data_IF_349507066101
#
_entry.id   IF_349507066101
#
_cell.length_a   1.000
_cell.length_b   1.000
_cell.length_c   1.000
_cell.angle_alpha   90.00
_cell.angle_beta   90.00
_cell.angle_gamma   90.00
#
_symmetry.space_group_name_H-M   'P 1'
#
loop_
_entity.id
_entity.type
_entity.pdbx_description
1 polymer ?
#
# COMPACT_ATOMS: atom_id res chain seq x y z
N UNK A 1 -32.50 -3.62 -37.18
CA UNK A 1 -31.45 -3.76 -36.76
C UNK A 1 -31.34 -3.12 -35.50
N UNK A 2 -30.87 -3.44 -34.60
CA UNK A 2 -30.78 -3.10 -32.64
C UNK A 2 -29.07 -2.67 -32.72
N UNK A 3 -29.26 -1.14 -33.17
CA UNK A 3 -28.04 -0.94 -32.53
C UNK A 3 -27.85 -1.43 -31.10
N UNK A 4 -27.02 -2.18 -30.67
CA UNK A 4 -26.74 -2.21 -29.16
C UNK A 4 -25.74 -1.41 -28.75
N UNK A 5 -25.94 0.01 -28.01
CA UNK A 5 -25.47 0.77 -27.52
C UNK A 5 -24.23 0.46 -26.87
N UNK A 6 -23.31 0.62 -26.84
CA UNK A 6 -21.98 0.01 -25.86
C UNK A 6 -22.03 1.11 -25.95
N UNK A 7 -22.34 1.03 -24.05
CA UNK A 7 -22.00 2.02 -23.45
C UNK A 7 -20.55 1.92 -23.02
N UNK A 8 -19.80 2.78 -23.50
CA UNK A 8 -18.32 2.83 -23.38
C UNK A 8 -17.98 3.20 -22.00
N UNK A 9 -17.14 1.34 -21.63
CA UNK A 9 -16.95 1.60 -20.28
C UNK A 9 -15.63 2.37 -20.18
N UNK A 10 -15.64 3.11 -19.20
CA UNK A 10 -14.41 4.24 -18.83
C UNK A 10 -13.74 3.39 -18.68
N UNK A 11 -12.23 3.36 -19.33
CA UNK A 11 -11.07 2.39 -18.92
C UNK A 11 -10.25 3.42 -17.86
N UNK A 12 -9.88 3.06 -16.92
CA UNK A 12 -8.89 3.42 -16.17
C UNK A 12 -7.63 3.12 -16.56
N UNK A 13 -6.91 4.20 -17.09
CA UNK A 13 -5.52 4.08 -17.19
C UNK A 13 -4.74 4.20 -15.76
N UNK A 14 -3.24 3.42 -16.15
CA UNK A 14 -2.51 3.11 -15.03
C UNK A 14 -1.41 2.34 -15.61
N UNK A 15 -0.51 3.16 -15.26
CA UNK A 15 1.33 2.52 -15.88
C UNK A 15 1.61 1.60 -14.89
N UNK A 16 0.87 1.86 -13.32
CA UNK A 16 1.42 1.11 -12.02
C UNK A 16 0.33 1.34 -11.01
N UNK A 17 -0.29 -0.13 -10.61
CA UNK A 17 -0.86 -0.20 -9.65
C UNK A 17 0.19 -0.45 -8.21
N UNK A 18 -0.54 -0.25 -7.28
CA UNK A 18 0.08 -0.10 -6.12
C UNK A 18 -0.46 -0.17 -4.25
N UNK A 19 -0.72 -1.36 -3.63
CA UNK A 19 -1.77 -1.19 -2.84
C UNK A 19 -0.81 -0.45 -2.00
N UNK A 20 -1.81 0.08 -1.26
CA UNK A 20 -1.57 1.22 -0.04
C UNK A 20 -2.94 0.68 1.32
N UNK A 21 -3.52 -0.43 1.40
CA UNK A 21 -4.97 -1.04 1.73
C UNK A 21 -3.95 -0.70 3.37
N UNK A 22 -4.75 -0.84 4.35
CA UNK A 22 -4.59 -1.21 5.78
C UNK A 22 -4.45 -2.34 5.94
N UNK A 23 -3.62 -3.13 4.66
CA UNK A 23 -3.34 -4.64 5.45
C UNK A 23 -2.81 -5.85 4.02
N UNK A 24 -2.58 -6.83 3.76
CA UNK A 24 -1.80 -7.34 3.21
C UNK A 24 -2.75 -7.99 1.97
N UNK A 25 -4.58 -7.89 2.05
CA UNK A 25 -5.59 -7.84 1.36
C UNK A 25 -5.63 -7.65 -0.01
N UNK A 26 -5.39 -6.29 -0.21
CA UNK A 26 -5.18 -5.31 -1.24
C UNK A 26 -3.99 -6.31 -2.17
N UNK A 27 -2.94 -6.20 -1.63
CA UNK A 27 -1.51 -6.58 -2.45
C UNK A 27 -2.09 -8.06 -2.93
N UNK A 28 -2.54 -9.04 -2.09
CA UNK A 28 -3.08 -9.99 -2.51
C UNK A 28 -4.03 -10.02 -3.53
N UNK A 29 -4.93 -9.66 -3.94
CA UNK A 29 -5.58 -9.05 -4.62
C UNK A 29 -5.31 -8.79 -6.10
N UNK A 30 -4.17 -7.38 -6.12
CA UNK A 30 -3.84 -7.43 -7.45
C UNK A 30 -2.33 -8.20 -7.21
N UNK A 31 -2.05 -8.87 -7.21
CA UNK A 31 -1.50 -10.22 -7.49
C UNK A 31 -2.30 -11.67 -8.00
N UNK A 32 -3.22 -11.85 -7.40
CA UNK A 32 -4.46 -12.52 -8.31
C UNK A 32 -4.99 -11.84 -9.62
N UNK A 33 -4.48 -10.68 -9.54
CA UNK A 33 -5.50 -10.09 -10.77
C UNK A 33 -4.44 -9.37 -11.71
N UNK A 34 -3.43 -10.22 -11.58
CA UNK A 34 -1.98 -9.72 -12.12
C UNK A 34 -1.66 -8.27 -12.61
N UNK A 35 -2.25 -7.37 -11.51
CA UNK A 35 -1.97 -5.84 -11.53
C UNK A 35 -0.83 -5.54 -10.75
N UNK A 36 -0.22 -6.50 -9.80
CA UNK A 36 0.49 -5.60 -9.38
C UNK A 36 2.39 -6.55 -10.22
N UNK A 37 2.94 -5.82 -10.40
CA UNK A 37 4.09 -5.62 -10.99
C UNK A 37 5.21 -5.90 -10.70
N UNK A 38 5.26 -5.01 -8.95
CA UNK A 38 6.61 -5.60 -8.52
C UNK A 38 5.88 -5.71 -6.52
N UNK A 39 6.35 -6.32 -5.68
CA UNK A 39 6.69 -5.89 -4.59
C UNK A 39 6.48 -4.84 -3.79
N UNK A 40 5.58 -4.26 -3.46
CA UNK A 40 5.85 -2.94 -2.19
C UNK A 40 6.35 -3.44 -1.22
N UNK A 41 7.14 -2.16 -0.23
CA UNK A 41 7.57 -2.54 1.49
C UNK A 41 6.41 -2.83 1.99
N UNK A 42 5.15 -2.07 2.09
CA UNK A 42 3.79 -2.27 2.53
C UNK A 42 2.98 -3.68 2.16
N UNK A 43 3.43 -4.02 1.04
CA UNK A 43 2.32 -5.68 0.64
C UNK A 43 2.26 -6.76 1.82
N UNK A 44 2.79 -6.42 2.74
CA UNK A 44 2.95 -7.65 3.93
C UNK A 44 3.11 -7.24 5.06
N UNK A 45 2.57 -5.83 5.62
CA UNK A 45 2.14 -5.26 6.21
C UNK A 45 1.04 -4.90 6.75
N UNK A 46 0.95 -4.60 8.24
CA UNK A 46 -0.53 -3.85 8.44
C UNK A 46 -0.74 -2.88 9.59
N UNK A 47 -1.87 -2.55 10.17
CA UNK A 47 -2.25 -1.72 11.12
C UNK A 47 -1.15 -0.23 11.05
N UNK A 48 -1.15 0.15 9.82
CA UNK A 48 -0.87 1.54 9.25
C UNK A 48 -1.40 2.29 8.94
N UNK A 49 -1.63 3.57 8.81
CA UNK A 49 -2.21 4.98 8.40
C UNK A 49 -1.66 5.20 6.96
N UNK A 50 -2.35 5.68 5.98
CA UNK A 50 -1.68 6.47 4.57
C UNK A 50 -0.72 7.31 5.08
N UNK A 51 -0.73 8.05 6.66
CA UNK A 51 0.06 9.30 6.84
C UNK A 51 1.55 8.57 6.99
N UNK A 52 1.33 7.27 7.47
CA UNK A 52 3.13 6.54 7.94
C UNK A 52 3.74 6.23 6.67
N UNK A 53 2.95 6.10 5.11
CA UNK A 53 3.50 5.30 4.28
C UNK A 53 3.97 6.96 3.24
N UNK A 54 3.38 8.26 3.68
CA UNK A 54 4.23 9.35 3.50
C UNK A 54 4.97 9.91 4.40
N UNK A 55 4.85 9.53 5.60
CA UNK A 55 6.22 9.83 6.55
C UNK A 55 7.22 9.09 5.86
N UNK A 56 7.16 7.82 5.28
CA UNK A 56 8.10 6.91 4.72
C UNK A 56 9.13 7.72 3.88
N UNK A 57 8.03 8.45 2.74
CA UNK A 57 8.27 8.95 1.69
C UNK A 57 9.28 10.12 2.04
N UNK A 58 8.72 10.91 2.49
CA UNK A 58 9.26 11.94 3.29
C UNK A 58 10.83 12.12 4.07
N UNK A 59 10.75 11.20 5.05
CA UNK A 59 11.94 10.70 5.95
C UNK A 59 13.18 9.96 4.82
N UNK A 60 12.48 9.51 3.84
CA UNK A 60 13.38 8.51 2.64
C UNK A 60 13.53 7.16 3.29
N UNK A 61 12.37 6.26 3.89
CA UNK A 61 12.61 5.47 4.88
C UNK A 61 13.76 4.93 6.17
N UNK A 62 13.96 6.35 6.30
CA UNK A 62 15.23 6.40 7.57
C UNK A 62 14.78 5.87 9.24
N UNK A 63 13.66 6.07 9.24
CA UNK A 63 13.12 5.59 10.68
C UNK A 63 11.76 4.12 10.29
N UNK A 64 12.06 3.42 9.14
CA UNK A 64 11.32 2.47 9.47
C UNK A 64 11.98 1.55 10.17
N UNK A 65 10.68 0.87 11.33
CA UNK A 65 11.23 -0.52 12.05
C UNK A 65 12.58 -0.13 13.39
N UNK A 66 12.82 1.56 12.68
CA UNK A 66 14.22 1.83 14.01
C UNK A 66 14.02 1.45 15.48
N UNK A 67 13.24 0.94 15.62
CA UNK A 67 12.63 0.89 17.17
C UNK A 67 11.52 -0.11 16.66
N UNK A 68 11.52 -1.33 17.13
CA UNK A 68 10.50 -2.61 17.28
C UNK A 68 10.60 -3.25 18.48
N UNK A 69 9.55 -3.67 18.58
CA UNK A 69 9.77 -5.30 19.40
C UNK A 69 8.49 -6.50 18.99
N UNK A 70 9.00 -7.52 19.55
CA UNK A 70 7.82 -8.71 19.43
C UNK A 70 6.65 -8.51 20.23
N UNK A 71 5.45 -8.65 19.18
CA UNK A 71 4.35 -9.40 20.19
C UNK A 71 3.43 -10.07 20.08
N UNK A 72 2.66 -10.31 21.09
CA UNK A 72 1.92 -11.94 20.83
C UNK A 72 1.21 -12.11 19.69
N UNK A 73 2.03 -13.58 18.63
CA UNK A 73 1.26 -13.91 17.72
C UNK A 73 0.10 -15.20 17.95
N UNK A 74 -0.96 -14.87 16.59
CA UNK A 74 -1.66 -15.82 16.67
C UNK A 74 -1.56 -16.67 15.57
N UNK A 75 -0.19 -17.01 15.08
CA UNK A 75 -0.03 -17.47 13.85
C UNK A 75 1.93 -18.16 14.21
N UNK A 76 1.94 -19.50 13.55
CA UNK A 76 3.73 -19.97 13.65
C UNK A 76 4.41 -18.84 12.92
N UNK A 77 4.20 -17.55 12.50
CA UNK A 77 5.35 -16.73 12.24
C UNK A 77 5.45 -15.30 13.53
N UNK A 78 6.47 -14.67 14.02
CA UNK A 78 6.81 -13.70 14.85
C UNK A 78 6.10 -12.75 14.34
N UNK A 79 5.21 -11.92 15.01
CA UNK A 79 4.72 -10.60 14.74
C UNK A 79 5.40 -9.32 15.79
N UNK A 80 6.01 -8.80 14.58
CA UNK A 80 7.16 -7.61 14.85
C UNK A 80 6.46 -6.55 14.44
N UNK A 81 6.40 -5.39 15.60
CA UNK A 81 5.44 -3.95 15.57
C UNK A 81 6.53 -2.82 15.64
N UNK A 82 6.66 -2.01 14.70
CA UNK A 82 7.06 -0.79 14.77
C UNK A 82 6.25 0.03 16.10
N UNK A 83 7.35 0.65 16.83
CA UNK A 83 7.06 1.28 17.87
C UNK A 83 6.76 3.11 17.81
N UNK A 84 7.20 3.16 16.94
CA UNK A 84 6.50 4.92 16.41
C UNK A 84 4.84 5.00 16.17
N UNK A 85 4.58 3.98 15.12
CA UNK A 85 3.30 3.55 14.58
C UNK A 85 2.33 3.03 14.63
N UNK A 86 3.19 1.78 15.40
CA UNK A 86 2.12 0.81 15.36
C UNK A 86 2.50 -0.45 14.18
N UNK A 87 2.42 0.50 13.18
CA UNK A 87 2.91 -1.08 11.74
C UNK A 87 3.45 -2.67 12.48
N UNK A 88 2.61 -2.99 11.88
CA UNK A 88 3.15 -4.79 11.72
C UNK A 88 3.54 -5.55 10.77
N UNK A 89 4.82 -6.06 11.16
CA UNK A 89 4.89 -7.08 10.27
C UNK A 89 4.45 -8.55 10.66
N UNK A 90 3.59 -9.43 9.86
CA UNK A 90 3.07 -10.44 10.60
C UNK A 90 3.57 -11.95 9.92
N UNK A 91 4.13 -11.53 8.93
CA UNK A 91 4.87 -12.88 7.77
C UNK A 91 6.24 -12.58 7.75
N UNK A 92 7.02 -11.80 8.12
CA UNK A 92 8.73 -11.69 7.60
C UNK A 92 9.47 -12.16 8.49
N UNK A 93 9.26 -12.89 10.28
CA UNK A 93 9.96 -13.41 10.98
C UNK A 93 9.54 -14.91 11.24
N UNK A 94 10.20 -15.33 11.37
CA UNK A 94 10.04 -16.99 11.41
C UNK A 94 10.44 -17.40 12.89
N UNK A 95 10.20 -18.03 14.01
CA UNK A 95 10.49 -18.61 15.34
C UNK A 95 11.82 -19.60 15.14
N UNK A 96 12.45 -19.83 13.90
CA UNK A 96 13.39 -21.01 13.94
C UNK A 96 14.84 -19.88 13.68
N UNK A 97 15.19 -18.72 13.83
CA UNK A 97 15.78 -17.84 13.66
C UNK A 97 15.39 -16.80 14.97
N UNK A 98 16.43 -16.20 15.17
CA UNK A 98 16.78 -15.16 16.10
C UNK A 98 16.03 -13.99 15.73
N UNK A 99 15.43 -12.79 16.77
CA UNK A 99 15.11 -11.77 15.94
C UNK A 99 15.76 -10.71 15.51
N UNK A 100 17.11 -10.69 15.57
CA UNK A 100 18.07 -10.12 14.94
C UNK A 100 18.29 -10.28 13.51
N UNK A 101 18.46 -11.48 13.38
CA UNK A 101 18.74 -12.32 12.20
C UNK A 101 17.49 -12.09 11.35
N UNK A 102 16.44 -12.11 11.62
CA UNK A 102 15.22 -12.21 11.43
C UNK A 102 15.19 -10.54 10.63
N UNK A 103 15.43 -9.39 11.66
CA UNK A 103 15.40 -8.19 11.63
C UNK A 103 16.18 -7.66 10.09
N UNK A 104 17.69 -7.77 10.11
CA UNK A 104 18.57 -7.47 9.13
C UNK A 104 17.95 -7.98 8.43
N UNK A 105 17.78 -9.50 7.71
CA UNK A 105 16.78 -9.50 6.24
C UNK A 105 15.74 -8.69 6.08
N UNK A 106 14.90 -8.17 7.10
CA UNK A 106 13.27 -7.60 7.14
C UNK A 106 14.17 -6.34 6.35
N UNK A 107 14.53 -5.85 7.14
CA UNK A 107 15.15 -4.21 6.98
C UNK A 107 15.74 -3.93 5.37
N UNK A 108 16.92 -5.01 5.10
CA UNK A 108 17.32 -5.20 3.92
C UNK A 108 16.64 -5.39 2.88
N UNK A 109 15.26 -6.38 2.70
CA UNK A 109 14.29 -6.62 2.12
C UNK A 109 13.58 -5.20 1.20
N UNK A 110 12.91 -4.52 3.04
CA UNK A 110 12.54 -3.69 2.73
C UNK A 110 12.49 -2.28 1.83
N UNK A 111 13.64 -2.22 2.33
CA UNK A 111 14.78 -1.07 1.74
C UNK A 111 14.82 -0.94 0.43
N UNK A 112 15.14 -1.96 -0.32
CA UNK A 112 15.64 -2.55 -1.55
C UNK A 112 14.25 -2.20 -2.23
N UNK A 113 12.94 -3.08 -1.81
CA UNK A 113 11.44 -3.05 -2.38
C UNK A 113 11.08 -1.40 -2.10
N UNK A 114 11.55 -0.78 -0.99
CA UNK A 114 10.78 1.22 -1.33
C UNK A 114 11.72 1.90 -2.07
N UNK A 115 12.85 1.09 -2.48
CA UNK A 115 14.13 1.85 -3.93
C UNK A 115 13.50 1.54 -4.89
N UNK A 116 12.43 0.38 -4.83
CA UNK A 116 12.00 -0.15 -6.41
C UNK A 116 10.47 0.24 -6.27
N UNK A 117 9.95 0.47 -5.60
CA UNK A 117 8.66 1.01 -5.41
C UNK A 117 8.79 2.95 -5.97
N UNK A 118 10.10 3.72 -5.14
CA UNK A 118 10.52 5.02 -5.90
C UNK A 118 10.67 5.41 -7.23
N UNK A 119 11.18 4.21 -7.87
CA UNK A 119 11.39 4.08 -8.98
C UNK A 119 10.65 3.58 -10.06
N UNK A 120 9.63 2.97 -9.67
CA UNK A 120 8.67 2.80 -10.74
C UNK A 120 7.06 3.86 -10.34
N UNK A 121 7.02 4.63 -9.58
CA UNK A 121 6.77 5.69 -9.28
C UNK A 121 6.98 6.95 -9.68
N UNK A 122 8.40 7.12 -10.26
CA UNK A 122 9.15 8.32 -10.66
C UNK A 122 9.35 8.00 -12.56
N UNK A 123 8.87 6.70 -12.61
CA UNK A 123 9.03 6.32 -14.06
C UNK A 123 7.66 6.41 -14.66
N UNK A 124 6.48 6.45 -13.69
CA UNK A 124 5.04 6.80 -14.33
C UNK A 124 4.53 7.48 -14.35
N UNK A 125 3.34 8.10 -15.18
CA UNK A 125 2.69 9.33 -15.49
C UNK A 125 0.95 9.00 -15.03
N UNK A 126 0.82 7.92 -14.68
CA UNK A 126 -0.67 7.41 -14.30
C UNK A 126 -0.31 6.55 -13.11
N UNK A 127 -0.79 6.70 -12.15
CA UNK A 127 -0.06 6.49 -11.05
C UNK A 127 -1.67 5.90 -10.10
N UNK A 128 -1.96 4.60 -9.94
CA UNK A 128 -3.40 3.97 -9.05
C UNK A 128 -2.78 3.21 -8.11
N UNK A 129 -2.93 3.87 -6.40
CA UNK A 129 -3.13 3.54 -5.89
C UNK A 129 -4.32 2.71 -5.41
N UNK A 130 -4.59 1.58 -4.73
CA UNK A 130 -5.59 0.94 -4.24
C UNK A 130 -5.85 0.84 -3.17
N UNK A 131 -6.84 0.80 -2.17
CA UNK A 131 -6.93 0.87 -0.68
C UNK A 131 -8.33 0.30 -0.12
N UNK A 132 -8.27 -0.39 0.68
CA UNK A 132 -9.62 -0.47 1.45
C UNK A 132 -9.74 -0.06 2.99
N UNK A 133 -9.63 0.82 3.01
CA UNK A 133 -10.02 1.96 4.44
C UNK A 133 -11.36 2.28 4.56
N UNK A 134 -11.74 2.64 5.92
CA UNK A 134 -13.15 3.28 6.14
C UNK A 134 -12.77 4.92 6.61
N UNK A 135 -11.97 5.41 6.42
CA UNK A 135 -10.95 6.80 6.39
C UNK A 135 -11.65 7.77 5.94
N UNK A 136 -12.05 9.17 6.44
CA UNK A 136 -12.19 10.07 5.12
C UNK A 136 -12.13 10.41 4.22
N UNK A 137 -13.03 10.95 3.51
CA UNK A 137 -12.67 11.57 1.99
C UNK A 137 -10.97 12.36 2.15
N UNK A 138 -11.51 12.69 2.86
CA UNK A 138 -9.65 13.64 3.50
C UNK A 138 -8.20 13.24 3.54
N UNK A 139 -8.40 11.88 3.94
CA UNK A 139 -7.78 11.48 4.40
C UNK A 139 -6.73 10.77 2.96
N UNK A 140 -7.34 10.78 1.81
CA UNK A 140 -6.72 10.28 0.57
C UNK A 140 -6.65 11.41 0.13
N UNK A 141 -7.12 12.68 0.00
CA UNK A 141 -6.91 13.72 -0.53
C UNK A 141 -5.92 14.30 -0.03
N UNK A 142 -5.54 14.30 1.43
CA UNK A 142 -4.53 14.93 2.05
C UNK A 142 -2.59 13.75 1.10
N UNK A 143 -2.93 12.27 1.97
CA UNK A 143 -2.36 11.55 1.06
C UNK A 143 -1.74 11.59 -0.26
N UNK A 144 -2.86 12.05 -1.58
CA UNK A 144 -2.46 12.18 -2.52
C UNK A 144 -1.93 13.92 -2.94
N UNK A 145 -1.71 14.70 -1.92
CA UNK A 145 -1.10 15.67 -2.22
C UNK A 145 0.24 15.39 -1.89
N UNK A 146 0.64 14.89 -0.88
CA UNK A 146 1.72 14.58 -0.50
C UNK A 146 2.20 13.89 -1.38
N UNK A 147 1.51 13.01 -1.87
CA UNK A 147 2.47 11.88 -3.17
C UNK A 147 2.63 12.97 -4.20
N UNK A 148 2.14 13.87 -4.81
CA UNK A 148 2.11 15.20 -5.11
C UNK A 148 3.45 15.68 -5.40
N UNK A 149 4.01 15.82 -4.18
CA UNK A 149 5.23 16.85 -3.42
C UNK A 149 6.60 15.47 -3.86
N UNK A 150 6.04 14.51 -3.66
CA UNK A 150 7.06 13.26 -3.88
C UNK A 150 7.72 13.29 -5.69
N UNK A 151 6.61 13.15 -6.44
CA UNK A 151 6.38 13.12 -7.91
C UNK A 151 5.37 13.68 -8.52
N UNK A 152 5.30 14.74 -9.84
CA UNK A 152 4.53 15.24 -9.74
C UNK A 152 3.74 14.52 -11.55
N UNK A 153 2.93 13.92 -11.10
CA UNK A 153 2.00 12.44 -11.83
C UNK A 153 0.43 12.84 -11.92
N UNK A 154 -0.12 12.31 -12.62
CA UNK A 154 -1.67 11.90 -12.55
C UNK A 154 -1.77 10.69 -11.59
N UNK A 155 -2.35 11.09 -10.38
CA UNK A 155 -2.42 9.95 -9.67
C UNK A 155 -4.35 9.47 -9.33
N UNK A 156 -4.28 8.30 -9.20
CA UNK A 156 -6.16 7.90 -9.02
C UNK A 156 -6.03 6.98 -7.74
N UNK A 157 -6.40 7.46 -6.63
CA UNK A 157 -6.72 6.26 -5.71
C UNK A 157 -8.13 5.59 -5.68
N UNK A 158 -8.08 4.04 -5.73
CA UNK A 158 -9.31 3.09 -5.76
C UNK A 158 -9.42 2.70 -3.75
N UNK A 159 -10.48 3.46 -3.39
CA UNK A 159 -10.49 2.88 -2.20
C UNK A 159 -12.00 1.82 -2.27
N UNK A 160 -11.65 0.74 -1.97
CA UNK A 160 -12.66 -0.28 -2.06
C UNK A 160 -13.49 -0.10 -0.66
N UNK A 161 -14.67 0.23 -0.38
CA UNK A 161 -15.35 -0.29 1.14
C UNK A 161 -16.14 -1.43 0.83
N UNK A 162 -16.93 -2.00 2.11
CA UNK A 162 -17.97 -2.78 2.11
C UNK A 162 -18.95 -1.91 2.85
N UNK A 163 -20.10 -1.43 2.05
CA UNK A 163 -21.39 -0.92 1.91
C UNK A 163 -22.54 -1.40 1.76
N UNK A 164 -23.58 -2.47 2.30
CA UNK A 164 -24.76 -2.90 1.84
C UNK A 164 -25.30 -1.92 1.16
N UNK A 165 -25.33 -0.77 1.30
CA UNK A 165 -26.92 -0.05 0.97
C UNK A 165 -25.73 0.99 -0.49
N UNK A 166 -24.64 1.18 -0.85
CA UNK A 166 -24.00 1.45 -2.08
C UNK A 166 -24.18 0.29 -3.04
N UNK A 167 -24.52 0.58 -4.21
CA UNK A 167 -24.89 -0.14 -5.72
C UNK A 167 -23.92 0.16 -6.47
N UNK A 168 -23.41 1.44 -6.49
CA UNK A 168 -22.05 1.82 -7.56
C UNK A 168 -21.60 2.80 -6.67
N UNK A 169 -19.93 3.11 -7.98
CA UNK A 169 -19.00 3.82 -7.68
C UNK A 169 -19.18 5.49 -7.18
N UNK A 170 -18.79 5.71 -6.50
CA UNK A 170 -18.23 7.00 -6.14
C UNK A 170 -17.17 7.72 -6.69
N UNK A 171 -17.25 8.99 -7.33
CA UNK A 171 -15.78 9.38 -8.04
C UNK A 171 -15.98 10.58 -7.42
N UNK A 172 -14.71 11.09 -6.81
CA UNK A 172 -14.53 12.68 -6.55
C UNK A 172 -13.27 13.15 -7.52
N UNK A 173 -13.14 13.76 -7.82
CA UNK A 173 -12.33 15.02 -8.14
C UNK A 173 -11.35 16.16 -7.31
N UNK A 174 -10.22 15.70 -7.90
CA UNK A 174 -9.09 16.70 -7.25
C UNK A 174 -8.87 17.81 -8.41
#
# INVERSE_FOLDING_TARGET
>A
MIFKFFKRRKSLKADVFISVGAGCKVAFYLKKFKLRTFSSPFDWLGLYTLVDINVCFEQDFANFFKDYEEVPSTTHKRWVRDRQNGMRSMHDFSFEESLDEGYERFITQKRRRFENLKRHIKASKHICFVSCRQGAYEEFENFLGRMQNFHKAKYTLINIRHDESQRDMERFGL
#
